data_IF_205350477759
#
_entry.id   IF_205350477759
#
_cell.length_a   1.000
_cell.length_b   1.000
_cell.length_c   1.000
_cell.angle_alpha   90.00
_cell.angle_beta   90.00
_cell.angle_gamma   90.00
#
_symmetry.space_group_name_H-M   'P 1'
#
loop_
_entity.id
_entity.type
_entity.pdbx_description
1 polymer ?
#
# COMPACT_ATOMS: atom_id res chain seq x y z
N UNK A 1 -8.66 -21.43 35.72
CA UNK A 1 -7.80 -20.56 34.76
C UNK A 1 -6.88 -21.46 33.47
N UNK A 2 -7.07 -21.34 32.42
CA UNK A 2 -6.04 -22.13 31.34
C UNK A 2 -4.90 -21.79 31.57
N UNK A 3 -4.11 -22.57 32.27
CA UNK A 3 -2.49 -22.66 31.66
C UNK A 3 -1.68 -22.30 30.76
N UNK A 4 -1.27 -20.96 31.15
CA UNK A 4 -0.54 -21.62 29.70
C UNK A 4 0.67 -22.47 29.44
N UNK A 5 0.69 -23.53 28.42
CA UNK A 5 1.89 -24.88 28.55
C UNK A 5 2.47 -23.51 27.43
N UNK A 6 4.18 -23.96 27.47
CA UNK A 6 5.00 -23.47 26.36
C UNK A 6 4.89 -24.53 25.43
N UNK A 7 4.47 -24.43 23.99
CA UNK A 7 4.08 -24.76 22.88
C UNK A 7 5.23 -25.57 22.49
N UNK A 8 6.42 -25.24 22.70
CA UNK A 8 7.60 -25.73 22.55
C UNK A 8 8.54 -24.29 21.28
N UNK A 9 8.62 -24.92 20.13
CA UNK A 9 9.64 -23.51 19.44
C UNK A 9 8.54 -23.02 18.50
N UNK A 10 7.70 -23.88 18.40
CA UNK A 10 6.94 -23.62 17.20
C UNK A 10 6.31 -21.59 17.63
N UNK A 11 6.18 -20.46 16.99
CA UNK A 11 5.35 -19.37 16.98
C UNK A 11 4.56 -19.34 17.01
N UNK A 12 3.36 -18.89 17.69
CA UNK A 12 1.88 -18.53 16.99
C UNK A 12 1.68 -17.39 15.91
N UNK A 13 1.05 -17.95 14.70
CA UNK A 13 1.04 -16.29 13.82
C UNK A 13 -0.14 -15.81 14.46
N UNK A 14 0.91 -14.48 13.79
CA UNK A 14 -0.54 -12.92 13.98
C UNK A 14 -1.50 -13.41 13.41
N UNK A 15 -2.48 -12.51 13.28
CA UNK A 15 -3.84 -12.49 12.23
C UNK A 15 -3.74 -11.46 11.27
N UNK A 16 -2.89 -10.85 11.27
CA UNK A 16 -2.74 -9.73 10.08
C UNK A 16 -2.08 -8.81 10.82
N UNK A 17 -1.77 -7.42 9.83
CA UNK A 17 -0.50 -6.89 10.35
C UNK A 17 -1.69 -5.88 10.48
N UNK A 18 -2.10 -5.06 11.86
CA UNK A 18 -2.80 -4.54 12.48
C UNK A 18 -2.44 -3.03 11.78
N UNK A 19 -1.32 -2.33 12.01
CA UNK A 19 -1.01 -1.51 11.66
C UNK A 19 0.59 -0.75 11.35
N UNK A 20 0.66 0.22 10.84
CA UNK A 20 1.95 0.83 10.60
C UNK A 20 2.26 2.31 11.30
N UNK A 21 3.43 2.90 11.86
CA UNK A 21 3.52 3.74 12.60
C UNK A 21 4.89 4.31 11.65
N UNK A 22 4.49 5.80 11.45
CA UNK A 22 5.83 7.12 10.77
C UNK A 22 5.66 7.38 11.75
N UNK A 23 6.74 7.93 11.90
CA UNK A 23 7.20 9.39 12.85
C UNK A 23 7.50 10.94 11.37
N UNK A 24 7.48 11.74 11.57
CA UNK A 24 7.79 13.18 11.09
C UNK A 24 8.32 13.94 11.70
N UNK A 25 8.66 14.99 11.02
CA UNK A 25 9.19 16.59 11.61
C UNK A 25 8.10 17.15 12.01
N UNK A 26 7.66 18.05 12.83
CA UNK A 26 6.91 18.64 13.25
C UNK A 26 6.42 19.75 12.18
N UNK A 27 6.89 20.31 11.30
CA UNK A 27 6.69 21.29 10.23
C UNK A 27 6.07 20.47 9.69
N UNK A 28 5.87 18.84 9.15
CA UNK A 28 5.47 17.93 8.13
C UNK A 28 4.22 17.30 8.34
N UNK A 29 4.05 17.78 9.63
CA UNK A 29 2.91 16.48 10.36
C UNK A 29 1.76 16.89 10.17
N UNK A 30 1.35 17.96 9.84
CA UNK A 30 0.11 18.33 9.39
C UNK A 30 -0.55 17.92 7.96
N UNK A 31 0.75 18.07 7.44
CA UNK A 31 0.96 18.01 5.68
C UNK A 31 0.65 16.14 5.50
N UNK A 32 1.62 15.45 6.64
CA UNK A 32 1.63 14.22 6.61
C UNK A 32 0.03 13.65 6.64
N UNK A 33 -0.65 13.86 7.83
CA UNK A 33 -1.94 13.30 8.56
C UNK A 33 -2.90 13.70 7.00
N UNK A 34 -3.03 15.14 6.51
CA UNK A 34 -3.85 15.75 5.49
C UNK A 34 -3.46 14.65 3.93
N UNK A 35 -2.34 14.20 3.90
CA UNK A 35 -1.81 13.45 2.95
C UNK A 35 -2.70 11.90 3.07
N UNK A 36 -2.73 11.37 3.94
CA UNK A 36 -2.92 9.93 4.40
C UNK A 36 -4.51 10.19 4.32
N UNK A 37 -5.37 10.93 5.01
CA UNK A 37 -6.59 11.21 4.99
C UNK A 37 -7.28 10.92 3.78
N UNK A 38 -6.65 12.07 2.47
CA UNK A 38 -7.10 12.14 1.27
C UNK A 38 -6.56 10.74 0.49
N UNK A 39 -5.33 9.82 0.92
CA UNK A 39 -4.74 9.10 -0.05
C UNK A 39 -5.66 7.64 0.20
N UNK A 40 -6.05 7.57 1.61
CA UNK A 40 -7.01 6.39 1.41
C UNK A 40 -8.13 6.43 2.34
N UNK A 41 -8.67 7.44 1.69
CA UNK A 41 -10.05 8.26 2.18
C UNK A 41 -10.41 7.39 3.72
N UNK A 42 -9.24 8.13 4.64
CA UNK A 42 -8.84 7.65 5.91
C UNK A 42 -10.06 8.58 6.83
N UNK A 43 -10.30 8.12 7.73
CA UNK A 43 -10.77 9.26 9.07
C UNK A 43 -10.16 9.32 10.54
N UNK A 44 -9.94 10.50 10.66
CA UNK A 44 -8.83 10.62 11.96
C UNK A 44 -10.08 9.66 13.30
N UNK A 45 -9.40 8.63 13.97
CA UNK A 45 -9.98 8.41 15.24
C UNK A 45 -9.36 9.32 16.10
N UNK A 46 -8.08 9.33 16.12
CA UNK A 46 -7.29 10.86 17.18
C UNK A 46 -6.62 11.52 16.34
N UNK A 47 -6.97 13.30 16.74
CA UNK A 47 -5.66 14.14 16.14
C UNK A 47 -5.62 15.18 17.12
N UNK A 48 -4.41 14.59 17.67
CA UNK A 48 -4.09 15.44 18.88
C UNK A 48 -2.72 15.86 19.17
N UNK A 49 -2.53 17.09 19.57
CA UNK A 49 -0.67 17.27 19.51
C UNK A 49 0.16 16.66 18.82
N UNK A 50 1.34 15.97 18.99
CA UNK A 50 2.43 14.96 18.26
C UNK A 50 1.61 13.92 17.42
N UNK A 51 0.48 13.40 17.88
CA UNK A 51 0.10 12.14 17.45
C UNK A 51 -1.58 12.16 16.71
N UNK A 52 -1.42 11.27 15.48
CA UNK A 52 -2.59 10.77 14.79
C UNK A 52 -2.83 9.48 14.32
N UNK A 53 -4.28 8.99 14.83
CA UNK A 53 -4.26 7.82 14.27
C UNK A 53 -5.77 7.57 13.11
N UNK A 54 -4.98 7.31 12.44
CA UNK A 54 -5.94 7.19 11.11
C UNK A 54 -6.37 5.92 10.15
N UNK A 55 -7.80 5.62 10.13
CA UNK A 55 -8.26 4.44 9.36
C UNK A 55 -9.36 4.58 8.77
N UNK A 56 -9.21 3.32 7.77
CA UNK A 56 -10.36 3.88 6.72
C UNK A 56 -11.05 2.16 6.13
N UNK A 57 -11.07 1.83 7.91
CA UNK A 57 -11.99 0.30 8.20
C UNK A 57 -12.41 0.26 9.67
N UNK A 58 -12.63 -0.78 10.18
CA UNK A 58 -13.06 -0.93 10.93
C UNK A 58 -12.23 -1.04 12.54
N UNK A 59 -10.56 -0.97 12.07
CA UNK A 59 -9.97 -1.30 12.70
C UNK A 59 -9.85 0.05 13.65
N UNK A 60 -9.22 0.45 14.76
CA UNK A 60 -9.33 1.62 15.85
C UNK A 60 -8.07 2.46 14.80
N UNK A 61 -7.07 1.97 14.11
CA UNK A 61 -6.29 2.61 13.16
C UNK A 61 -5.85 1.61 12.97
N UNK A 62 -5.05 2.13 11.33
CA UNK A 62 -4.35 1.37 10.27
C UNK A 62 -2.55 2.00 10.16
N UNK A 63 -2.85 3.71 10.13
CA UNK A 63 -2.09 4.84 10.22
C UNK A 63 -1.64 5.54 11.18
N UNK A 64 -0.75 5.08 12.00
CA UNK A 64 -0.12 6.28 13.19
C UNK A 64 0.53 7.01 12.68
N UNK A 65 0.49 8.18 12.73
CA UNK A 65 1.61 9.33 12.42
C UNK A 65 2.23 10.06 13.69
N UNK A 66 3.26 10.17 13.59
CA UNK A 66 3.97 10.83 15.06
C UNK A 66 5.04 12.03 15.08
N UNK A 67 4.69 12.92 15.74
CA UNK A 67 5.81 14.11 15.45
C UNK A 67 6.62 14.05 16.15
N UNK A 68 8.10 13.86 15.81
CA UNK A 68 9.13 13.92 16.49
C UNK A 68 9.78 15.28 16.41
N UNK A 69 10.49 15.80 17.38
CA UNK A 69 11.14 16.79 17.36
C UNK A 69 13.15 16.24 17.08
N UNK A 70 14.17 16.72 16.11
CA UNK A 70 15.24 16.24 16.44
C UNK A 70 15.39 15.13 15.01
N UNK A 71 14.69 14.33 14.73
CA UNK A 71 14.69 13.81 13.69
C UNK A 71 15.19 14.24 12.01
N UNK A 72 16.08 13.66 11.79
CA UNK A 72 16.40 14.29 10.42
C UNK A 72 14.93 13.27 9.05
N UNK A 73 15.74 13.90 8.07
CA UNK A 73 14.92 13.74 6.41
C UNK A 73 14.78 12.22 6.64
N UNK A 74 14.03 10.95 5.86
CA UNK A 74 14.08 9.74 5.47
C UNK A 74 15.60 9.75 4.33
N UNK A 75 16.64 9.01 4.82
CA UNK A 75 17.71 8.66 3.62
C UNK A 75 17.18 7.73 2.76
N UNK A 76 16.78 7.62 1.74
CA UNK A 76 16.45 6.64 0.96
C UNK A 76 17.51 5.95 0.47
N UNK A 77 18.92 6.28 0.66
CA UNK A 77 19.79 5.16 0.52
C UNK A 77 20.12 4.18 2.48
N UNK A 78 19.47 4.36 3.32
CA UNK A 78 19.38 3.81 4.26
C UNK A 78 18.46 2.42 4.57
N UNK A 79 19.52 1.62 5.21
CA UNK A 79 18.94 0.17 5.27
C UNK A 79 17.49 0.18 5.46
N UNK A 80 16.29 0.00 5.43
CA UNK A 80 14.60 -0.04 6.45
C UNK A 80 13.68 -0.68 5.32
N UNK A 81 12.23 -0.28 5.57
CA UNK A 81 11.50 -0.39 4.92
C UNK A 81 11.29 0.11 3.84
N UNK A 82 11.15 -0.14 2.40
CA UNK A 82 11.27 0.17 1.62
C UNK A 82 9.86 0.62 1.26
N UNK A 83 8.49 -0.19 1.11
CA UNK A 83 7.42 0.26 1.05
C UNK A 83 6.41 -0.38 1.33
N UNK A 84 5.32 -0.22 1.60
CA UNK A 84 4.08 -0.67 2.82
C UNK A 84 3.11 -0.72 1.49
N UNK A 85 2.15 -1.82 1.34
CA UNK A 85 1.33 -1.65 0.23
C UNK A 85 -0.12 -2.46 1.26
N UNK A 86 -0.97 -1.55 0.11
CA UNK A 86 -2.58 -1.67 0.20
C UNK A 86 -3.52 -1.91 -1.42
N UNK A 87 -4.14 -3.20 -0.37
CA UNK A 87 -4.75 -3.74 -1.46
C UNK A 87 -6.34 -3.14 -1.80
N UNK A 88 -6.47 -3.21 -3.25
CA UNK A 88 -7.90 -3.09 -3.87
C UNK A 88 -8.50 -4.07 -4.18
N UNK A 89 -9.77 -4.12 -3.93
CA UNK A 89 -10.71 -5.46 -4.24
C UNK A 89 -10.55 -5.67 -6.23
N UNK A 90 -10.57 -4.65 -6.75
CA UNK A 90 -10.47 -4.85 -8.49
C UNK A 90 -9.69 -3.84 -9.02
N UNK A 91 -9.45 -3.81 -10.29
CA UNK A 91 -8.67 -2.75 -11.20
C UNK A 91 -9.21 -1.75 -11.08
N UNK A 92 -11.10 -2.02 -11.44
CA UNK A 92 -12.31 -0.99 -11.42
C UNK A 92 -11.78 0.37 -10.19
N UNK A 93 -11.40 -0.59 -8.99
CA UNK A 93 -11.44 0.60 -7.72
C UNK A 93 -10.01 0.74 -7.62
N UNK A 94 -9.02 0.39 -8.24
CA UNK A 94 -7.24 1.06 -8.38
C UNK A 94 -7.50 1.88 -9.42
N UNK A 95 -8.07 2.35 -10.36
CA UNK A 95 -8.51 2.94 -11.89
C UNK A 95 -8.86 4.37 -11.02
N UNK A 96 -10.18 4.11 -10.26
CA UNK A 96 -10.86 5.17 -9.54
C UNK A 96 -10.44 6.13 -8.42
N UNK A 97 -9.11 4.65 -7.48
CA UNK A 97 -8.96 5.66 -6.20
C UNK A 97 -7.48 6.45 -7.12
N UNK A 98 -6.61 6.29 -8.35
CA UNK A 98 -5.72 6.94 -9.43
C UNK A 98 -6.42 7.94 -9.64
N UNK A 99 -7.64 8.16 -10.44
CA UNK A 99 -8.26 9.18 -10.60
C UNK A 99 -8.89 10.57 -9.35
N UNK A 100 -8.71 10.12 -8.65
CA UNK A 100 -9.36 10.80 -7.56
C UNK A 100 -8.12 11.21 -6.73
N UNK A 101 -7.21 10.54 -6.88
CA UNK A 101 -6.03 10.99 -6.05
C UNK A 101 -5.51 12.19 -7.35
N UNK A 102 -5.05 11.84 -8.30
CA UNK A 102 -5.07 13.26 -9.96
C UNK A 102 -5.79 14.55 -9.35
N UNK A 103 -7.36 14.44 -8.87
CA UNK A 103 -7.61 15.33 -8.90
C UNK A 103 -7.04 16.26 -7.43
N UNK A 104 -6.69 15.31 -6.78
CA UNK A 104 -6.17 16.15 -5.57
C UNK A 104 -4.05 16.16 -5.40
N UNK A 105 -3.56 16.17 -6.86
CA UNK A 105 -2.44 16.57 -7.27
C UNK A 105 -1.75 15.29 -6.60
N UNK A 106 -1.97 14.14 -6.47
CA UNK A 106 -1.37 12.86 -5.77
C UNK A 106 -1.34 12.30 -6.91
N UNK A 107 0.25 12.05 -7.51
CA UNK A 107 0.07 11.06 -9.16
C UNK A 107 1.26 10.07 -8.36
N UNK A 108 1.02 9.04 -9.27
CA UNK A 108 2.10 7.52 -9.38
C UNK A 108 3.08 8.06 -9.95
N UNK A 109 4.30 7.84 -8.99
CA UNK A 109 5.63 8.05 -9.28
C UNK A 109 6.31 6.55 -10.78
N UNK A 110 5.28 5.55 -10.08
CA UNK A 110 5.55 4.13 -10.91
C UNK A 110 4.32 3.35 -10.98
N UNK A 111 3.69 2.85 -12.14
CA UNK A 111 2.74 1.66 -12.63
C UNK A 111 3.26 0.46 -13.12
N UNK A 112 3.34 -0.79 -12.81
CA UNK A 112 3.86 -2.13 -13.36
C UNK A 112 3.03 -3.01 -12.76
N UNK A 113 3.01 -4.61 -13.73
CA UNK A 113 2.34 -5.26 -13.25
C UNK A 113 3.36 -6.21 -12.97
N UNK A 114 3.74 -6.55 -11.82
CA UNK A 114 4.41 -7.97 -11.57
C UNK A 114 4.00 -8.83 -12.13
N UNK A 115 2.96 -9.23 -12.59
CA UNK A 115 2.86 -10.62 -12.62
C UNK A 115 1.47 -11.22 -11.58
N UNK A 116 2.03 -11.33 -9.91
CA UNK A 116 1.34 -11.74 -8.94
C UNK A 116 0.05 -10.80 -8.47
N UNK A 117 0.66 -9.01 -8.67
CA UNK A 117 -0.15 -7.80 -8.37
C UNK A 117 -0.51 -6.96 -9.43
N UNK A 118 -0.86 -5.99 -9.87
CA UNK A 118 -0.80 -4.89 -10.55
C UNK A 118 -0.63 -3.46 -9.74
N UNK A 119 -0.17 -2.92 -10.17
CA UNK A 119 0.36 -1.87 -8.66
C UNK A 119 0.90 -0.72 -9.20
N UNK A 120 0.57 0.21 -8.30
CA UNK A 120 0.67 1.82 -8.49
C UNK A 120 1.41 2.19 -7.43
N UNK A 121 2.39 3.16 -7.68
CA UNK A 121 3.60 3.44 -6.36
C UNK A 121 3.40 5.20 -6.23
N UNK A 122 3.52 5.46 -4.94
CA UNK A 122 3.23 6.93 -4.50
C UNK A 122 4.57 7.20 -4.15
N UNK A 123 4.66 8.44 -3.52
CA UNK A 123 5.42 9.09 -2.51
C UNK A 123 4.78 9.43 -1.51
N UNK A 124 4.32 10.15 0.44
CA UNK A 124 4.12 10.49 0.97
C UNK A 124 4.99 11.54 0.75
N UNK A 125 4.19 12.42 2.01
CA UNK A 125 5.07 14.14 1.95
C UNK A 125 6.91 13.88 2.45
N UNK A 126 6.83 12.79 3.16
CA UNK A 126 8.54 12.43 3.72
C UNK A 126 8.87 11.81 3.19
N UNK A 127 8.86 11.12 1.68
CA UNK A 127 9.01 10.28 0.64
C UNK A 127 9.23 8.45 1.19
N UNK A 128 7.84 8.35 2.07
CA UNK A 128 7.83 6.90 2.37
C UNK A 128 7.19 6.61 0.72
N UNK A 129 7.39 5.41 0.51
CA UNK A 129 7.12 4.54 -0.68
C UNK A 129 5.77 3.94 0.13
N UNK A 130 4.89 4.26 -1.00
CA UNK A 130 3.42 3.81 -0.68
C UNK A 130 3.21 2.54 -2.06
N UNK A 131 2.59 1.66 -2.24
CA UNK A 131 2.39 0.39 -3.03
C UNK A 131 0.30 0.63 -2.60
N UNK A 132 0.03 0.62 -3.71
CA UNK A 132 -1.55 -0.18 -4.32
C UNK A 132 -1.53 -0.86 -5.03
N UNK A 133 -1.97 -2.06 -4.84
CA UNK A 133 -2.24 -3.19 -5.52
C UNK A 133 -3.72 -3.80 -5.77
N UNK A 134 -3.63 -4.64 -6.91
CA UNK A 134 -5.20 -5.22 -6.54
C UNK A 134 -4.27 -6.52 -7.31
N UNK A 135 -4.85 -8.09 -6.55
CA UNK A 135 -4.29 -9.35 -6.98
C UNK A 135 -4.13 -9.81 -8.31
N UNK A 136 -3.52 -10.51 -9.02
CA UNK A 136 -3.76 -10.66 -10.78
C UNK A 136 -4.53 -12.06 -11.00
N UNK A 137 -4.13 -12.91 -9.20
CA UNK A 137 -5.12 -14.48 -9.06
C UNK A 137 -6.05 -14.57 -8.49
N UNK A 138 -7.17 -14.89 -8.70
CA UNK A 138 -8.35 -15.86 -7.84
C UNK A 138 -7.78 -16.14 -6.38
N UNK A 139 -6.52 -16.88 -6.50
CA UNK A 139 -6.47 -17.44 -5.27
C UNK A 139 -4.53 -18.22 -5.19
N UNK A 140 -4.42 -17.80 -3.85
CA UNK A 140 -2.66 -18.04 -3.44
C UNK A 140 -2.22 -18.97 -3.96
N UNK A 141 -2.87 -20.34 -4.48
CA UNK A 141 -2.34 -21.73 -5.24
C UNK A 141 -1.89 -21.06 -6.74
N UNK A 142 -2.54 -19.92 -7.38
CA UNK A 142 -2.12 -19.67 -8.51
C UNK A 142 -0.80 -18.42 -8.66
N UNK A 143 -1.32 -17.88 -7.30
CA UNK A 143 -0.03 -16.78 -7.37
C UNK A 143 0.98 -17.47 -6.92
N UNK A 144 1.17 -18.66 -6.25
CA UNK A 144 2.46 -19.45 -6.07
C UNK A 144 2.85 -20.57 -7.22
N UNK A 145 2.23 -20.68 -7.72
CA UNK A 145 2.58 -21.38 -8.99
C UNK A 145 3.07 -20.38 -10.04
N UNK A 146 2.65 -19.32 -10.05
CA UNK A 146 3.16 -18.04 -11.49
C UNK A 146 4.30 -17.61 -10.94
N UNK A 147 4.56 -17.69 -9.23
CA UNK A 147 6.00 -16.80 -8.69
C UNK A 147 6.95 -17.86 -9.06
N UNK A 148 6.61 -19.56 -9.04
CA UNK A 148 7.63 -20.79 -9.38
C UNK A 148 7.80 -21.09 -11.30
N UNK A 149 7.17 -20.17 -12.14
CA UNK A 149 7.13 -20.06 -12.97
C UNK A 149 8.42 -20.16 -13.44
N UNK A 150 8.66 -20.18 -14.65
CA UNK A 150 10.20 -19.44 -15.56
C UNK A 150 9.82 -18.43 -15.92
N UNK A 151 8.48 -17.95 -16.44
CA UNK A 151 8.01 -16.28 -17.14
C UNK A 151 8.37 -15.45 -15.79
N UNK A 152 7.92 -16.22 -14.66
CA UNK A 152 8.52 -15.05 -13.42
C UNK A 152 9.97 -14.60 -13.33
N UNK A 153 10.77 -16.13 -13.02
CA UNK A 153 11.84 -16.32 -12.95
C UNK A 153 12.69 -15.06 -13.95
N UNK A 154 12.14 -15.18 -15.54
CA UNK A 154 12.63 -14.38 -16.24
C UNK A 154 12.56 -12.61 -16.49
N UNK A 155 11.60 -12.24 -15.87
CA UNK A 155 11.07 -11.20 -14.79
C UNK A 155 10.52 -10.73 -13.78
N UNK A 156 10.70 -11.14 -12.44
CA UNK A 156 10.29 -10.94 -11.51
C UNK A 156 9.72 -9.68 -11.30
N UNK A 157 10.52 -8.35 -11.64
CA UNK A 157 9.86 -7.05 -11.52
C UNK A 157 9.07 -6.96 -12.45
N UNK A 158 8.29 -7.46 -13.37
CA UNK A 158 7.07 -7.35 -14.12
C UNK A 158 7.57 -6.21 -15.24
N UNK A 159 6.17 -5.75 -16.25
CA UNK A 159 6.22 -4.80 -17.02
C UNK A 159 5.33 -3.77 -16.74
N UNK A 160 6.05 -2.58 -16.89
CA UNK A 160 5.16 -1.20 -16.82
C UNK A 160 4.43 -1.03 -17.57
N UNK A 161 3.37 -0.03 -17.26
CA UNK A 161 1.81 0.49 -17.95
C UNK A 161 2.01 1.50 -17.79
N UNK A 162 1.19 2.53 -18.75
CA UNK A 162 0.78 3.83 -18.67
C UNK A 162 -0.99 4.15 -17.96
N UNK A 163 -0.78 4.47 -16.47
CA UNK A 163 -2.31 4.51 -15.79
C UNK A 163 -3.29 5.01 -16.83
N UNK A 164 -3.00 5.64 -17.60
CA UNK A 164 -4.21 6.60 -18.36
C UNK A 164 -4.44 5.17 -19.66
N UNK A 165 -3.45 4.93 -20.06
CA UNK A 165 -4.04 3.51 -21.37
C UNK A 165 -4.73 2.41 -19.86
N UNK A 166 -4.59 2.18 -18.96
CA UNK A 166 -5.23 1.29 -18.22
C UNK A 166 -6.54 1.94 -17.78
N UNK A 167 -6.66 2.90 -17.56
CA UNK A 167 -7.87 3.55 -17.61
C UNK A 167 -9.28 3.48 -18.51
N UNK A 168 -8.38 3.85 -19.19
CA UNK A 168 -9.02 3.67 -20.65
C UNK A 168 -9.69 2.28 -20.98
N UNK A 169 -8.64 1.14 -21.34
CA UNK A 169 -9.12 -0.34 -21.19
C UNK A 169 -10.36 -0.51 -20.17
N UNK A 170 -10.15 -0.24 -19.49
CA UNK A 170 -11.69 -0.11 -17.98
C UNK A 170 -12.79 0.28 -18.33
N UNK A 171 -12.55 1.98 -18.58
CA UNK A 171 -13.38 2.35 -19.71
C UNK A 171 -14.07 2.16 -20.42
N UNK A 172 -13.68 1.26 -21.43
CA UNK A 172 -14.02 1.16 -22.56
C UNK A 172 -14.73 -0.47 -22.40
N UNK A 173 -14.27 -1.00 -21.02
CA UNK A 173 -15.40 -2.71 -20.86
C UNK A 173 -14.67 -3.66 -21.07
N UNK A 174 -13.16 -3.24 -21.49
CA UNK A 174 -12.21 -4.53 -21.61
C UNK A 174 -12.38 -5.52 -20.33
N UNK A 175 -12.55 -6.85 -20.16
CA UNK A 175 -12.17 -7.79 -19.28
C UNK A 175 -10.84 -7.78 -18.98
N UNK A 176 -10.97 -7.37 -17.16
CA UNK A 176 -10.41 -7.08 -16.03
C UNK A 176 -9.12 -8.70 -15.85
N UNK A 177 -9.60 -9.65 -16.05
CA UNK A 177 -8.28 -10.92 -16.30
C UNK A 177 -7.33 -11.01 -17.79
N UNK A 178 -8.05 -9.96 -19.03
CA UNK A 178 -7.36 -9.55 -20.17
C UNK A 178 -6.20 -8.61 -19.54
N UNK A 179 -6.71 -7.40 -18.75
CA UNK A 179 -5.78 -6.21 -18.39
C UNK A 179 -5.03 -6.87 -17.64
N UNK A 180 -4.75 -7.98 -16.66
CA UNK A 180 -4.53 -8.44 -15.52
C UNK A 180 -2.90 -9.05 -16.16
N UNK A 181 -2.82 -9.73 -17.16
CA UNK A 181 -1.87 -10.68 -18.22
C UNK A 181 -0.76 -9.63 -19.34
#
# INVERSE_FOLDING_TARGET
MATLSNPGKTVIKPSYLAHIVLKTQPSQFPRMVSYYKTFLSADARYEAGPLAFLSYDDEHHRIAIVSMPDIKPRDPKAAGLLHFAFTFNSLHDLALAYKQRLENGIEPYWCVNHGPTTSMYYHDPDGNDIETQVENFATLEEADAFMKSEAFAENPIGADFDPEVFVKRLESGEDEEVIKR
#
